data_IF_465317219490
#
_entry.id   IF_465317219490
#
_cell.length_a   1.000
_cell.length_b   1.000
_cell.length_c   1.000
_cell.angle_alpha   90.00
_cell.angle_beta   90.00
_cell.angle_gamma   90.00
#
_symmetry.space_group_name_H-M   'P 1'
#
loop_
_entity.id
_entity.type
_entity.pdbx_description
1 polymer ?
#
# COMPACT_ATOMS: atom_id res chain seq x y z
N UNK A 1 24.74 -17.36 -5.15
CA UNK A 1 23.58 -16.50 -4.56
C UNK A 1 23.84 -15.28 -3.50
N UNK A 2 24.15 -13.79 -4.38
CA UNK A 2 24.29 -12.84 -3.42
C UNK A 2 23.68 -12.63 -2.29
N UNK A 3 24.03 -12.33 -1.31
CA UNK A 3 22.82 -11.53 0.06
C UNK A 3 22.25 -10.21 -0.89
N UNK A 4 22.08 -9.50 -1.37
CA UNK A 4 21.33 -8.61 -2.27
C UNK A 4 20.22 -9.22 -3.32
N UNK A 5 20.80 -10.54 -4.30
CA UNK A 5 19.54 -11.26 -4.58
C UNK A 5 18.56 -12.05 -4.00
N UNK A 6 18.82 -12.74 -2.47
CA UNK A 6 18.27 -12.95 -1.12
C UNK A 6 17.43 -12.22 -1.07
N UNK A 7 17.90 -10.75 -0.66
CA UNK A 7 17.15 -9.50 -0.52
C UNK A 7 16.41 -9.11 -1.50
N UNK A 8 16.44 -9.06 -2.70
CA UNK A 8 15.55 -8.70 -3.75
C UNK A 8 14.15 -9.66 -3.99
N UNK A 9 14.75 -10.54 -3.57
CA UNK A 9 13.69 -12.20 -3.98
C UNK A 9 12.50 -12.34 -2.69
N UNK A 10 13.10 -11.85 -1.44
CA UNK A 10 12.39 -11.83 0.22
C UNK A 10 11.24 -10.64 0.09
N UNK A 11 11.62 -9.55 -0.74
CA UNK A 11 10.58 -8.20 -1.11
C UNK A 11 10.00 -8.68 -1.94
N UNK A 12 10.48 -8.93 -3.17
CA UNK A 12 9.96 -9.44 -4.44
C UNK A 12 8.41 -10.61 -3.80
N UNK A 13 8.52 -11.34 -2.95
CA UNK A 13 7.82 -12.47 -2.39
C UNK A 13 6.49 -11.82 -1.77
N UNK A 14 7.25 -10.54 -0.86
CA UNK A 14 6.35 -10.07 0.36
C UNK A 14 5.57 -9.09 -0.79
N UNK A 15 5.96 -8.51 -1.89
CA UNK A 15 4.88 -7.47 -2.81
C UNK A 15 3.98 -8.19 -3.30
N UNK A 16 4.40 -9.60 -3.81
CA UNK A 16 3.54 -10.54 -4.26
C UNK A 16 2.42 -10.80 -3.66
N UNK A 17 2.86 -11.40 -2.18
CA UNK A 17 1.51 -11.46 -0.98
C UNK A 17 0.55 -10.55 -1.10
N UNK A 18 1.57 -9.36 -1.40
CA UNK A 18 0.15 -7.96 -0.92
C UNK A 18 -0.55 -7.71 -2.20
N UNK A 19 -0.24 -8.27 -3.15
CA UNK A 19 -1.14 -8.40 -4.44
C UNK A 19 -2.10 -9.42 -4.63
N UNK A 20 -1.93 -10.60 -4.17
CA UNK A 20 -2.40 -11.86 -3.49
C UNK A 20 -4.13 -11.36 -3.09
N UNK A 21 -4.07 -10.23 -2.53
CA UNK A 21 -4.72 -10.09 -1.01
C UNK A 21 -6.23 -9.15 -2.32
N UNK A 22 -5.36 -8.28 -3.23
CA UNK A 22 -6.31 -7.21 -4.09
C UNK A 22 -7.00 -8.21 -5.15
N UNK A 23 -8.22 -7.88 -4.97
CA UNK A 23 -9.29 -8.75 -6.18
C UNK A 23 -8.64 -7.54 -7.44
N UNK A 24 -8.73 -9.13 -9.10
CA UNK A 24 -8.16 -8.18 -10.22
C UNK A 24 -8.24 -7.00 -10.77
N UNK A 25 -9.46 -6.76 -10.52
CA UNK A 25 -10.03 -5.05 -11.07
C UNK A 25 -9.71 -4.21 -10.23
N UNK A 26 -8.59 -4.09 -9.29
CA UNK A 26 -8.11 -3.13 -8.24
C UNK A 26 -6.60 -3.54 -8.51
N UNK A 27 -6.38 -4.88 -9.37
CA UNK A 27 -4.39 -4.71 -9.58
C UNK A 27 -4.64 -3.90 -11.16
N UNK A 28 -5.81 -4.11 -11.65
CA UNK A 28 -6.13 -3.91 -13.44
C UNK A 28 -6.05 -2.19 -13.20
N UNK A 29 -6.83 -1.64 -11.93
CA UNK A 29 -6.83 -0.41 -12.15
C UNK A 29 -5.06 0.23 -11.91
N UNK A 30 -4.31 -0.26 -10.94
CA UNK A 30 -3.06 0.19 -10.34
C UNK A 30 -1.95 -0.25 -11.42
N UNK A 31 -2.48 -1.08 -13.02
CA UNK A 31 -1.39 -1.39 -13.70
C UNK A 31 -1.91 0.15 -14.73
N UNK A 32 -3.03 0.26 -14.71
CA UNK A 32 -3.53 1.56 -15.51
C UNK A 32 -3.70 2.93 -14.59
N UNK A 33 -2.64 3.61 -14.10
CA UNK A 33 -3.28 4.83 -13.05
C UNK A 33 -3.71 5.72 -14.58
N UNK A 34 -4.82 6.69 -13.79
CA UNK A 34 -5.13 7.96 -14.71
C UNK A 34 -3.33 8.83 -14.82
N UNK A 35 -3.67 9.43 -16.06
CA UNK A 35 -2.46 10.34 -16.50
C UNK A 35 -2.66 11.61 -15.45
N UNK A 36 -1.80 12.12 -15.16
CA UNK A 36 -1.52 12.90 -13.77
C UNK A 36 -0.29 14.23 -14.85
N UNK A 37 -0.54 15.45 -14.91
CA UNK A 37 -0.04 16.33 -15.50
C UNK A 37 0.84 17.13 -14.69
N UNK A 38 0.37 17.53 -13.11
CA UNK A 38 1.55 17.66 -12.27
C UNK A 38 1.77 16.76 -11.02
N UNK A 39 2.54 16.44 -10.39
CA UNK A 39 2.97 15.89 -9.31
C UNK A 39 2.33 16.47 -8.27
N UNK A 40 2.60 17.78 -7.87
CA UNK A 40 2.19 18.09 -6.28
C UNK A 40 0.65 18.39 -6.56
N UNK A 41 0.05 18.85 -7.51
CA UNK A 41 -1.33 19.00 -7.87
C UNK A 41 -2.16 17.32 -7.20
N UNK A 42 -1.52 16.46 -8.02
CA UNK A 42 -1.96 14.94 -8.06
C UNK A 42 -1.90 13.98 -6.51
N UNK A 43 -0.75 14.96 -5.55
CA UNK A 43 -0.67 14.60 -4.14
C UNK A 43 -1.60 15.22 -3.54
N UNK A 44 -1.71 16.94 -3.87
CA UNK A 44 -2.93 17.43 -3.40
C UNK A 44 -4.39 16.95 -3.32
N UNK A 45 -4.52 16.56 -4.64
CA UNK A 45 -6.20 15.67 -5.13
C UNK A 45 -5.88 14.32 -4.68
N UNK A 46 -4.95 13.59 -4.42
CA UNK A 46 -5.12 12.28 -3.70
C UNK A 46 -5.44 12.68 -2.29
N UNK A 47 -5.41 13.51 -1.29
CA UNK A 47 -5.52 13.94 -0.10
C UNK A 47 -6.55 14.83 -0.03
N UNK A 48 -7.14 15.33 -0.98
CA UNK A 48 -8.63 15.90 -0.73
C UNK A 48 -9.57 14.81 -0.99
N UNK A 49 -9.30 13.86 -2.11
CA UNK A 49 -10.25 12.78 -2.25
C UNK A 49 -10.06 11.82 -1.25
N UNK A 50 -9.03 11.68 -0.20
CA UNK A 50 -9.81 10.61 1.19
C UNK A 50 -10.35 11.57 2.10
N UNK A 51 -10.17 12.81 2.09
CA UNK A 51 -10.69 13.80 2.95
C UNK A 51 -12.02 14.00 2.49
N UNK A 52 -12.77 13.61 1.22
CA UNK A 52 -14.22 13.80 1.36
C UNK A 52 -14.71 12.33 1.53
N UNK A 53 -14.42 11.47 1.64
CA UNK A 53 -14.57 9.88 2.27
C UNK A 53 -15.62 10.01 3.13
N UNK A 54 -16.72 9.79 3.59
CA UNK A 54 -17.45 9.52 4.66
C UNK A 54 -17.03 8.24 5.32
N UNK A 55 -15.54 7.62 5.68
CA UNK A 55 -15.25 6.04 5.97
C UNK A 55 -15.12 6.62 6.92
N UNK A 56 -15.90 5.81 8.58
CA UNK A 56 -15.20 6.34 9.63
C UNK A 56 -13.77 5.91 10.10
N UNK A 57 -12.96 6.69 10.63
CA UNK A 57 -11.61 5.51 11.17
C UNK A 57 -10.94 5.98 9.75
N UNK A 58 -11.15 5.93 8.80
CA UNK A 58 -9.90 5.55 7.03
C UNK A 58 -9.06 6.88 7.73
N UNK A 59 -9.28 8.51 7.69
CA UNK A 59 -8.60 9.22 8.05
C UNK A 59 -7.01 9.05 8.67
N UNK A 60 -7.19 8.82 9.57
CA UNK A 60 -7.00 8.45 11.06
C UNK A 60 -5.99 7.20 10.91
N UNK A 61 -6.87 6.07 10.09
CA UNK A 61 -5.75 4.62 9.56
C UNK A 61 -4.85 5.52 8.46
N UNK A 62 -5.14 5.88 7.67
CA UNK A 62 -4.21 6.13 6.24
C UNK A 62 -3.35 7.14 6.81
N UNK A 63 -3.42 8.18 8.03
CA UNK A 63 -2.19 8.98 8.63
C UNK A 63 -1.00 7.86 9.49
N UNK A 64 -1.42 6.87 9.96
CA UNK A 64 -1.11 6.32 10.73
C UNK A 64 -0.12 5.22 9.83
N UNK A 65 -0.93 4.71 8.86
CA UNK A 65 -0.55 3.73 7.96
C UNK A 65 1.00 4.60 6.79
N UNK A 66 0.69 5.91 6.60
CA UNK A 66 1.83 6.35 6.03
C UNK A 66 3.07 6.94 6.89
N UNK A 67 2.63 7.18 8.51
CA UNK A 67 3.55 7.16 9.33
C UNK A 67 4.91 5.89 9.17
N UNK A 68 4.17 4.76 9.22
CA UNK A 68 4.88 3.62 9.68
C UNK A 68 5.45 3.14 8.35
N UNK A 69 4.65 3.56 6.90
CA UNK A 69 5.25 3.02 5.57
C UNK A 69 6.76 3.86 5.54
N UNK A 70 6.48 5.31 5.90
CA UNK A 70 7.49 6.12 5.68
C UNK A 70 8.84 5.74 6.76
N UNK A 71 8.30 5.44 8.07
CA UNK A 71 9.73 4.82 8.89
C UNK A 71 10.04 3.52 8.68
N UNK A 72 9.46 3.00 8.21
CA UNK A 72 10.51 1.38 7.42
C UNK A 72 10.20 1.15 6.00
N UNK A 73 10.51 2.18 5.35
CA UNK A 73 11.11 2.71 4.24
C UNK A 73 10.82 1.34 3.23
N UNK A 74 9.62 0.94 3.14
CA UNK A 74 9.01 -0.49 2.18
C UNK A 74 10.18 -0.26 0.92
N UNK A 75 10.74 -1.46 1.04
CA UNK A 75 12.18 -1.06 -0.04
C UNK A 75 11.27 -1.83 -1.10
N UNK A 76 11.90 -0.84 -3.03
CA UNK A 76 11.47 -1.38 -3.80
C UNK A 76 12.32 -3.10 -4.30
N UNK A 77 11.60 -3.78 -4.48
CA UNK A 77 12.18 -4.94 -4.64
C UNK A 77 13.34 -4.84 -5.80
N UNK A 78 13.07 -3.87 -7.12
CA UNK A 78 13.71 -3.65 -7.90
C UNK A 78 15.00 -2.61 -7.48
N UNK A 79 15.22 -2.08 -6.56
CA UNK A 79 15.97 -1.00 -5.99
C UNK A 79 17.57 -1.44 -6.04
N UNK A 80 18.34 -0.64 -6.93
CA UNK A 80 19.89 -1.28 -6.92
C UNK A 80 20.84 -0.45 -5.99
N UNK A 81 19.89 0.53 -5.06
CA UNK A 81 20.33 1.02 -3.81
C UNK A 81 19.93 0.42 -3.20
N UNK A 82 19.56 -1.18 -2.62
CA UNK A 82 18.93 -1.24 -1.73
C UNK A 82 19.72 -1.66 -0.24
N UNK A 83 19.07 -1.26 0.68
CA UNK A 83 19.26 -1.20 2.25
C UNK A 83 18.95 -2.66 3.15
N UNK A 84 20.22 -3.75 2.64
CA UNK A 84 20.12 -4.81 2.87
C UNK A 84 20.02 -5.18 4.58
N UNK A 85 20.11 -4.27 5.16
CA UNK A 85 19.90 -4.05 6.86
C UNK A 85 18.21 -4.91 7.06
N UNK A 86 17.44 -4.02 6.45
CA UNK A 86 16.15 -4.17 6.44
C UNK A 86 15.11 -5.18 5.51
N UNK A 87 14.75 -6.19 6.13
CA UNK A 87 14.13 -7.39 5.81
C UNK A 87 12.74 -7.16 6.14
N UNK A 88 11.98 -8.04 5.02
CA UNK A 88 10.25 -7.83 5.05
C UNK A 88 9.90 -8.53 6.63
N UNK A 89 10.58 -9.62 7.42
CA UNK A 89 10.09 -10.26 8.47
C UNK A 89 10.65 -9.09 9.90
N UNK A 90 11.84 -8.06 9.74
CA UNK A 90 11.70 -7.29 10.51
C UNK A 90 10.94 -6.20 10.82
N UNK A 91 10.21 -5.55 9.67
CA UNK A 91 8.69 -4.86 9.88
C UNK A 91 8.22 -5.10 10.97
N UNK A 92 8.05 -4.43 12.00
CA UNK A 92 7.13 -4.23 13.09
C UNK A 92 5.90 -4.27 12.41
N UNK A 93 4.45 -4.67 13.23
CA UNK A 93 3.31 -4.60 13.23
C UNK A 93 2.75 -3.23 12.82
N UNK A 94 2.07 -3.59 11.65
CA UNK A 94 1.36 -2.36 11.11
C UNK A 94 0.41 -1.21 12.45
N UNK A 95 0.18 -0.11 11.91
CA UNK A 95 -1.46 0.21 12.89
C UNK A 95 -2.70 -0.74 12.51
N UNK A 96 -3.33 -0.71 13.42
CA UNK A 96 -4.67 -1.68 13.42
C UNK A 96 -5.41 -0.99 12.29
N UNK A 97 -5.76 -2.35 11.72
CA UNK A 97 -6.81 -1.84 10.53
C UNK A 97 -8.58 -1.86 11.07
N UNK A 98 -8.83 -0.53 11.26
CA UNK A 98 -10.52 -0.54 11.79
C UNK A 98 -11.43 -1.24 10.82
N UNK A 99 -12.78 -1.66 11.75
CA UNK A 99 -13.52 -2.56 11.29
C UNK A 99 -13.89 -2.33 9.82
N UNK A 100 -14.70 -2.62 8.94
CA UNK A 100 -15.27 -2.29 8.02
C UNK A 100 -14.31 -1.36 6.87
N UNK A 101 -13.41 -0.79 7.42
CA UNK A 101 -12.67 0.15 6.12
C UNK A 101 -12.02 -0.87 5.07
N UNK A 102 -11.77 -1.86 4.95
CA UNK A 102 -10.96 -2.58 3.85
C UNK A 102 -12.52 -2.54 2.87
N UNK A 103 -13.82 -3.46 3.24
CA UNK A 103 -14.50 -3.19 2.25
C UNK A 103 -15.44 -1.60 2.07
N UNK A 104 -15.63 -1.23 3.01
CA UNK A 104 -16.02 0.51 2.86
C UNK A 104 -14.77 1.10 1.42
N UNK A 105 -13.30 1.04 1.30
CA UNK A 105 -12.30 1.24 0.55
C UNK A 105 -12.39 0.37 -0.64
N UNK A 106 -12.47 -0.85 -0.87
CA UNK A 106 -12.91 -1.38 -1.61
C UNK A 106 -14.63 -1.15 -2.82
N UNK A 107 -15.43 -0.49 -1.98
CA UNK A 107 -16.55 -0.45 -2.57
C UNK A 107 -16.08 1.24 -3.25
N UNK A 108 -15.43 1.71 -2.73
CA UNK A 108 -14.76 3.12 -3.18
C UNK A 108 -13.75 2.96 -5.05
N UNK A 109 -13.09 1.54 -4.59
CA UNK A 109 -12.52 1.29 -5.79
C UNK A 109 -13.60 0.55 -6.86
N UNK A 110 -14.71 1.20 -7.20
CA UNK A 110 -15.45 0.67 -8.27
C UNK A 110 -15.84 1.82 -8.76
N UNK A 111 -15.65 2.95 -8.08
CA UNK A 111 -15.59 4.24 -8.61
C UNK A 111 -14.88 4.50 -9.62
N UNK A 112 -15.35 4.90 -11.18
CA UNK A 112 -14.89 5.44 -12.43
C UNK A 112 -13.43 6.15 -11.71
N UNK A 113 -12.64 6.73 -12.77
CA UNK A 113 -11.56 7.50 -12.54
C UNK A 113 -10.79 7.73 -11.68
N UNK A 114 -10.34 8.85 -11.02
CA UNK A 114 -9.32 9.47 -10.41
C UNK A 114 -9.64 8.71 -8.76
N UNK A 115 -11.05 8.86 -8.16
CA UNK A 115 -11.04 8.57 -6.98
C UNK A 115 -11.20 6.52 -7.09
N UNK A 116 -11.45 6.17 -8.30
CA UNK A 116 -11.44 4.52 -8.31
C UNK A 116 -10.05 3.85 -8.08
N UNK A 117 -9.34 5.02 -8.61
CA UNK A 117 -7.32 4.57 -8.33
C UNK A 117 -6.67 5.18 -7.04
N UNK A 118 -7.27 6.48 -6.34
CA UNK A 118 -6.80 6.64 -5.14
C UNK A 118 -7.47 5.19 -4.17
N UNK A 119 -8.46 4.57 -4.05
CA UNK A 119 -9.40 3.55 -3.40
C UNK A 119 -7.96 2.00 -3.63
N UNK A 120 -7.62 2.51 -4.92
CA UNK A 120 -7.21 1.14 -5.41
C UNK A 120 -5.62 1.19 -4.99
N UNK A 121 -5.09 2.27 -4.77
CA UNK A 121 -3.32 2.68 -4.24
C UNK A 121 -3.44 2.29 -2.18
N UNK A 122 -4.73 2.82 -2.41
CA UNK A 122 -5.00 2.76 -0.43
C UNK A 122 -5.16 1.09 -0.43
N UNK A 123 -6.34 0.52 -0.70
CA UNK A 123 -5.98 -1.01 -1.13
C UNK A 123 -4.77 -1.93 -0.84
N UNK A 124 -3.78 -1.28 -1.73
CA UNK A 124 -2.44 -2.04 -1.72
C UNK A 124 -1.97 -1.64 -0.54
N UNK A 125 -1.61 -0.03 -0.15
CA UNK A 125 -1.12 0.15 1.37
C UNK A 125 -1.80 -0.85 2.47
N UNK A 126 -2.90 -1.23 2.54
CA UNK A 126 -3.81 -2.01 3.16
C UNK A 126 -3.27 -3.12 3.66
N UNK A 127 -3.05 -3.90 2.12
CA UNK A 127 -2.64 -5.38 1.93
C UNK A 127 -1.41 -5.38 2.56
N UNK A 128 -0.41 -4.15 1.74
CA UNK A 128 1.30 -4.22 2.92
C UNK A 128 0.83 -4.50 3.95
N UNK A 129 0.93 -3.61 4.72
CA UNK A 129 -0.34 -4.08 6.17
C UNK A 129 -0.29 -5.18 6.87
N UNK A 130 -1.32 -5.65 6.18
CA UNK A 130 -2.11 -7.56 6.59
C UNK A 130 -0.77 -8.16 6.11
N UNK A 131 -0.11 -8.19 4.73
CA UNK A 131 1.37 -9.36 5.26
C UNK A 131 2.32 -8.96 6.03
N UNK A 132 2.63 -7.82 6.53
CA UNK A 132 3.37 -7.34 7.14
C UNK A 132 2.95 -8.11 8.81
N UNK A 133 1.75 -7.72 8.90
CA UNK A 133 1.18 -8.68 10.02
C UNK A 133 1.12 -9.73 10.13
N UNK A 134 1.50 -10.95 9.05
CA UNK A 134 1.44 -12.22 9.12
C UNK A 134 3.01 -12.61 9.14
N UNK A 135 3.71 -12.22 8.90
CA UNK A 135 5.12 -12.04 9.47
C UNK A 135 5.37 -12.03 11.04
N UNK A 136 4.79 -10.91 11.77
CA UNK A 136 4.74 -10.91 13.02
C UNK A 136 4.52 -11.96 13.97
N UNK A 137 3.52 -12.79 13.55
CA UNK A 137 2.52 -13.49 13.96
C UNK A 137 2.76 -15.06 13.90
N UNK A 138 4.07 -15.27 13.55
CA UNK A 138 4.82 -16.39 13.47
C UNK A 138 6.03 -16.70 14.59
#
# INVERSE_FOLDING_TARGET
>A
MSLETLWQQSWQEFYEAALKELPGFVLQRLQNPPTVGDHDEAMFDIRVTLLLWPIEGLNGYVDALDGWIARWNLQDPTSQEADTSVWPQDIPPPPPEPDGVWEAVLRRALEPGFAGFVAAGVLKLMAMARVASRYTSQ
#
